data_IF_622436829713
#
_entry.id   IF_622436829713
#
_cell.length_a   1.000
_cell.length_b   1.000
_cell.length_c   1.000
_cell.angle_alpha   90.00
_cell.angle_beta   90.00
_cell.angle_gamma   90.00
#
_symmetry.space_group_name_H-M   'P 1'
#
loop_
_entity.id
_entity.type
_entity.pdbx_description
1 polymer ?
#
# COMPACT_ATOMS: atom_id res chain seq x y z
N UNK A 1 3.24 -1.48 -6.73
CA UNK A 1 3.26 -2.45 -5.30
C UNK A 1 3.60 -1.03 -4.26
N UNK A 2 2.32 -0.64 -3.78
CA UNK A 2 2.35 0.43 -3.56
C UNK A 2 1.94 0.08 -1.37
N UNK A 3 3.23 0.86 -0.21
CA UNK A 3 2.81 0.51 1.02
C UNK A 3 2.59 1.82 1.67
N UNK A 4 1.48 2.44 1.86
CA UNK A 4 0.83 3.47 2.28
C UNK A 4 0.68 3.62 3.67
N UNK A 5 0.45 4.55 4.37
CA UNK A 5 -0.94 4.80 5.10
C UNK A 5 -2.47 4.99 4.97
N UNK A 6 -3.12 5.30 5.88
CA UNK A 6 -4.63 5.00 5.23
C UNK A 6 -4.89 6.84 4.62
N UNK A 7 -4.38 7.82 4.88
CA UNK A 7 -4.51 8.77 3.83
C UNK A 7 -4.15 9.09 2.44
N UNK A 8 -3.22 8.14 2.20
CA UNK A 8 -2.66 8.08 0.94
C UNK A 8 -3.22 6.63 -0.06
N UNK A 9 -3.92 5.90 0.70
CA UNK A 9 -4.67 4.77 -0.09
C UNK A 9 -5.23 5.00 -1.19
N UNK A 10 -5.89 5.76 -0.93
CA UNK A 10 -6.87 5.86 -2.04
C UNK A 10 -5.96 6.92 -3.11
N UNK A 11 -5.05 7.68 -3.24
CA UNK A 11 -4.08 8.41 -4.16
C UNK A 11 -3.30 6.68 -5.17
N UNK A 12 -3.48 5.86 -4.27
CA UNK A 12 -1.90 4.66 -4.42
C UNK A 12 -3.01 3.64 -5.28
N UNK A 13 -4.19 3.44 -4.95
CA UNK A 13 -5.34 2.73 -5.87
C UNK A 13 -5.14 3.69 -7.08
N UNK A 14 -5.39 4.83 -7.00
CA UNK A 14 -5.49 5.66 -8.65
C UNK A 14 -4.46 5.29 -9.93
N UNK A 15 -3.34 5.92 -8.98
CA UNK A 15 -1.91 5.68 -9.08
C UNK A 15 -1.87 3.91 -9.82
N UNK A 16 -1.87 3.42 -9.19
CA UNK A 16 -1.97 1.70 -9.88
C UNK A 16 -2.90 1.19 -10.86
N UNK A 17 -4.16 1.81 -10.69
CA UNK A 17 -5.36 1.97 -11.67
C UNK A 17 -4.97 2.59 -13.10
N UNK A 18 -3.98 3.54 -12.74
CA UNK A 18 -3.61 4.27 -14.47
C UNK A 18 -2.25 3.86 -14.42
N UNK A 19 -1.20 3.48 -13.95
CA UNK A 19 -0.23 2.51 -14.83
C UNK A 19 -0.86 1.30 -14.81
N UNK A 20 -1.42 0.56 -14.39
CA UNK A 20 -1.47 -1.19 -14.48
C UNK A 20 -2.57 -1.19 -15.07
N UNK A 21 -3.62 -0.11 -15.35
CA UNK A 21 -5.15 -0.93 -16.45
C UNK A 21 -6.24 -1.46 -15.45
N UNK A 22 -5.65 -2.39 -14.14
CA UNK A 22 -6.20 -3.05 -13.45
C UNK A 22 -6.62 -2.71 -12.09
N UNK A 23 -7.60 -3.53 -11.56
CA UNK A 23 -7.89 -3.05 -9.83
C UNK A 23 -7.05 -3.45 -9.21
N UNK A 24 -6.25 -3.14 -8.04
CA UNK A 24 -5.23 -3.16 -7.28
C UNK A 24 -6.17 -4.43 -6.48
N UNK A 25 -5.24 -4.63 -5.53
CA UNK A 25 -5.73 -6.14 -4.32
C UNK A 25 -4.94 -5.35 -3.26
N UNK A 26 -5.60 -4.58 -2.29
CA UNK A 26 -5.58 -4.01 -1.28
C UNK A 26 -5.74 -4.99 0.30
N UNK A 27 -4.35 -5.01 1.36
CA UNK A 27 -4.30 -5.63 2.00
C UNK A 27 -4.29 -4.91 3.62
N UNK A 28 -4.61 -5.42 4.18
CA UNK A 28 -4.15 -4.22 5.60
C UNK A 28 -3.09 -4.93 6.38
N UNK A 29 -1.95 -3.84 6.80
CA UNK A 29 -0.83 -4.52 7.20
C UNK A 29 -0.93 -5.17 8.93
N UNK A 30 -1.97 -4.29 9.43
CA UNK A 30 -2.42 -4.94 10.47
C UNK A 30 -3.06 -6.07 10.92
N UNK A 31 -3.70 -6.48 9.94
CA UNK A 31 -4.62 -7.86 10.04
C UNK A 31 -3.53 -8.76 9.33
N UNK A 32 -2.55 -8.81 8.64
CA UNK A 32 -1.98 -9.40 7.34
C UNK A 32 -0.54 -9.37 7.70
N UNK A 33 0.23 -10.53 8.17
CA UNK A 33 1.86 -10.39 8.10
C UNK A 33 2.53 -11.19 7.08
N UNK A 34 3.48 -11.05 6.39
CA UNK A 34 3.95 -11.80 5.28
C UNK A 34 4.95 -12.46 5.36
N UNK A 35 5.29 -13.85 5.77
CA UNK A 35 6.39 -14.43 6.17
C UNK A 35 7.50 -14.32 4.97
N UNK A 36 7.62 -13.96 3.59
CA UNK A 36 8.59 -13.75 2.95
C UNK A 36 9.01 -12.35 2.04
N UNK A 37 8.11 -11.35 3.32
CA UNK A 37 8.52 -9.74 2.73
C UNK A 37 8.37 -9.06 4.14
N UNK A 38 8.88 -8.08 4.32
CA UNK A 38 8.85 -6.77 5.49
C UNK A 38 8.39 -5.72 4.75
N UNK A 39 7.71 -5.01 5.04
CA UNK A 39 6.55 -3.42 4.43
C UNK A 39 7.82 -2.29 4.97
N UNK A 40 7.97 -1.53 4.35
CA UNK A 40 8.55 -0.20 4.92
C UNK A 40 8.06 0.17 6.38
N UNK A 41 9.02 0.60 6.98
CA UNK A 41 8.76 1.15 8.20
C UNK A 41 7.78 2.36 8.04
N UNK A 42 7.75 3.38 6.83
CA UNK A 42 7.37 4.51 6.43
C UNK A 42 6.33 4.05 5.26
N UNK A 43 5.07 5.42 5.25
CA UNK A 43 4.88 5.29 3.67
C UNK A 43 5.29 5.87 2.62
N UNK A 44 5.54 5.48 1.33
CA UNK A 44 6.13 5.60 0.49
C UNK A 44 5.55 7.39 -0.14
N UNK A 45 4.69 7.80 0.49
CA UNK A 45 4.08 9.03 0.13
C UNK A 45 4.15 10.20 1.68
N UNK A 46 4.95 9.60 2.41
CA UNK A 46 4.83 10.57 3.73
C UNK A 46 5.34 9.69 5.00
N UNK A 47 5.67 10.31 5.85
CA UNK A 47 6.97 9.94 6.76
C UNK A 47 5.67 8.68 8.04
N UNK A 48 4.78 8.55 7.77
CA UNK A 48 3.83 8.09 8.89
C UNK A 48 3.76 6.58 8.32
N UNK A 49 3.50 5.92 9.78
CA UNK A 49 3.71 4.53 9.44
C UNK A 49 2.42 4.16 8.66
N UNK A 50 3.23 3.00 7.46
CA UNK A 50 1.76 2.29 6.91
C UNK A 50 1.19 1.49 7.39
N UNK A 51 -0.06 1.58 6.46
CA UNK A 51 -1.14 0.52 7.14
C UNK A 51 -1.74 -0.32 6.00
N UNK A 52 -1.30 -0.01 4.85
CA UNK A 52 -1.84 -0.74 3.68
C UNK A 52 -1.03 -1.05 2.59
N UNK A 53 -1.01 -2.26 2.06
CA UNK A 53 -0.11 -2.64 0.93
C UNK A 53 -1.08 -2.77 -0.42
N UNK A 54 -1.11 -1.80 -1.55
CA UNK A 54 -1.53 -2.07 -2.55
C UNK A 54 -0.91 -2.73 -3.78
N UNK A 55 -1.23 -4.25 -4.50
CA UNK A 55 -0.46 -4.60 -5.22
C UNK A 55 -1.28 -5.23 -6.64
#
# INVERSE_FOLDING_TARGET
>A
MFVVCKEHVELAIDMFVDEYEEAPDIYDLNEVRFTAWEPPATCERCERKPQYLVI
#
